data_IF_251629998751
#
_entry.id   IF_251629998751
#
_cell.length_a   1.000
_cell.length_b   1.000
_cell.length_c   1.000
_cell.angle_alpha   90.00
_cell.angle_beta   90.00
_cell.angle_gamma   90.00
#
_symmetry.space_group_name_H-M   'P 1'
#
loop_
_entity.id
_entity.type
_entity.pdbx_description
1 polymer ?
#
# COMPACT_ATOMS: atom_id res chain seq x y z
N UNK A 1 14.76 21.54 -4.59
CA UNK A 1 14.37 22.67 -5.22
C UNK A 1 14.29 22.47 -6.48
N UNK A 2 13.38 22.26 -7.21
CA UNK A 2 12.29 22.23 -8.80
C UNK A 2 11.52 23.77 -8.61
N UNK A 3 12.02 24.51 -9.56
CA UNK A 3 11.31 25.83 -9.90
C UNK A 3 11.28 26.51 -8.78
N UNK A 4 12.05 26.50 -7.68
CA UNK A 4 12.42 27.54 -6.90
C UNK A 4 11.00 26.94 -5.31
N UNK A 5 10.32 25.61 -5.65
CA UNK A 5 9.42 25.11 -4.55
C UNK A 5 10.48 24.11 -3.62
N UNK A 6 10.42 23.87 -2.54
CA UNK A 6 11.20 22.87 -1.84
C UNK A 6 10.44 21.51 -2.08
N UNK A 7 10.55 20.95 -3.08
CA UNK A 7 10.32 19.18 -3.05
C UNK A 7 10.32 18.25 -2.41
N UNK A 8 11.13 18.72 -1.00
CA UNK A 8 11.26 17.89 0.08
C UNK A 8 12.52 17.15 -0.34
N UNK A 9 13.58 17.37 -1.20
CA UNK A 9 14.66 16.63 -1.56
C UNK A 9 16.03 17.25 -0.40
N UNK A 10 15.95 18.16 0.01
CA UNK A 10 16.91 18.67 0.80
C UNK A 10 17.50 17.84 1.79
N UNK A 11 16.45 16.45 2.76
CA UNK A 11 17.05 15.85 3.33
C UNK A 11 17.54 14.14 2.25
N UNK A 12 17.41 14.04 0.80
CA UNK A 12 18.18 12.84 0.29
C UNK A 12 19.45 12.69 0.89
N UNK A 13 20.20 13.78 0.78
CA UNK A 13 21.50 13.43 1.13
C UNK A 13 22.30 12.72 2.48
N UNK A 14 21.00 12.83 3.47
CA UNK A 14 21.04 11.67 4.46
C UNK A 14 20.99 10.04 4.42
N UNK A 15 19.95 10.21 3.25
CA UNK A 15 19.82 8.28 3.08
C UNK A 15 20.47 8.13 2.27
N UNK A 16 21.37 9.11 1.57
CA UNK A 16 22.61 7.93 0.55
C UNK A 16 23.70 8.34 1.12
N UNK A 17 23.99 9.41 2.50
CA UNK A 17 25.59 8.99 3.01
C UNK A 17 25.94 8.11 3.72
N UNK A 18 24.89 7.56 4.34
CA UNK A 18 24.65 6.25 5.14
C UNK A 18 24.22 5.22 4.60
N UNK A 19 24.89 4.14 5.14
CA UNK A 19 25.06 2.52 4.60
C UNK A 19 23.32 2.42 5.10
N UNK A 20 22.78 2.84 6.60
CA UNK A 20 21.50 2.36 6.99
C UNK A 20 20.61 3.19 6.26
N UNK A 21 20.54 4.18 5.47
CA UNK A 21 19.27 5.19 5.26
C UNK A 21 19.28 4.44 3.50
N UNK A 22 20.88 3.97 3.07
CA UNK A 22 20.75 3.51 1.65
C UNK A 22 19.93 2.08 1.80
N UNK A 23 20.46 1.71 2.72
CA UNK A 23 19.64 -0.17 3.11
C UNK A 23 17.84 0.44 2.89
N UNK A 24 17.74 1.39 3.87
CA UNK A 24 16.39 1.46 4.28
C UNK A 24 15.35 1.77 2.97
N UNK A 25 16.07 2.67 1.96
CA UNK A 25 15.26 2.67 0.58
C UNK A 25 15.51 1.98 -0.24
N UNK A 26 16.56 0.64 -0.67
CA UNK A 26 16.39 -0.44 -0.91
C UNK A 26 15.84 -1.44 -0.78
N UNK A 27 15.18 -1.60 0.59
CA UNK A 27 14.45 -2.37 1.22
C UNK A 27 12.94 -2.15 0.64
N UNK A 28 12.96 -0.75 0.59
CA UNK A 28 11.15 -0.29 0.49
C UNK A 28 10.76 -0.21 -1.07
N UNK A 29 12.16 0.03 -2.00
CA UNK A 29 11.89 -0.50 -3.11
C UNK A 29 11.89 -1.63 -3.81
N UNK A 30 12.38 -2.67 -3.06
CA UNK A 30 12.13 -3.94 -2.72
C UNK A 30 10.90 -4.91 -2.73
N UNK A 31 10.14 -3.89 -1.79
CA UNK A 31 9.12 -4.43 -1.05
C UNK A 31 7.91 -3.76 -2.43
N UNK A 32 8.19 -2.19 -2.88
CA UNK A 32 6.84 -1.83 -3.53
C UNK A 32 6.89 -3.07 -4.87
N UNK A 33 8.39 -3.07 -5.73
CA UNK A 33 8.50 -3.92 -7.08
C UNK A 33 7.50 -5.53 -6.22
N UNK A 34 8.01 -6.37 -5.45
CA UNK A 34 7.96 -7.28 -4.81
C UNK A 34 6.07 -7.19 -4.90
N UNK A 35 5.43 -6.18 -4.09
CA UNK A 35 3.80 -5.76 -3.51
C UNK A 35 3.45 -5.68 -5.27
N UNK A 36 4.00 -5.18 -6.22
CA UNK A 36 3.29 -4.74 -7.77
C UNK A 36 3.98 -6.22 -8.63
N UNK A 37 4.59 -7.00 -8.28
CA UNK A 37 5.06 -8.63 -9.21
C UNK A 37 3.31 -8.72 -8.16
N UNK A 38 3.15 -8.95 -6.96
CA UNK A 38 2.08 -9.59 -6.44
C UNK A 38 0.85 -8.93 -6.65
N UNK A 39 0.65 -8.43 -6.95
CA UNK A 39 -0.88 -7.34 -7.73
C UNK A 39 -0.55 -8.40 -9.37
N UNK A 40 0.40 -8.29 -10.08
CA UNK A 40 0.46 -8.87 -11.11
C UNK A 40 -0.17 -10.12 -11.21
N UNK A 41 0.63 -10.88 -10.51
CA UNK A 41 0.39 -12.48 -10.04
C UNK A 41 -0.94 -12.72 -9.86
N UNK A 42 -1.88 -11.62 -9.14
CA UNK A 42 -3.32 -11.96 -8.91
C UNK A 42 -4.24 -11.64 -9.85
N UNK A 43 -3.53 -10.84 -11.01
CA UNK A 43 -4.39 -10.56 -12.66
C UNK A 43 -4.18 -11.34 -13.51
N UNK A 44 -3.08 -11.87 -13.56
CA UNK A 44 -2.62 -12.71 -14.49
C UNK A 44 -3.20 -14.76 -14.02
N UNK A 45 -2.99 -15.38 -14.86
CA UNK A 45 -3.33 -16.83 -15.00
C UNK A 45 -2.54 -17.42 -13.48
N UNK A 46 -1.28 -17.02 -13.40
CA UNK A 46 -0.28 -17.38 -12.55
C UNK A 46 -0.81 -17.56 -11.22
N UNK A 47 -1.96 -17.31 -10.66
CA UNK A 47 -3.15 -17.49 -9.80
C UNK A 47 -3.57 -19.15 -9.90
N UNK A 48 -3.05 -19.91 -11.18
CA UNK A 48 -4.11 -21.39 -11.14
C UNK A 48 -2.63 -21.87 -11.46
N UNK A 49 -1.54 -21.63 -11.95
CA UNK A 49 -0.12 -22.14 -12.10
C UNK A 49 0.93 -21.55 -11.71
N UNK A 50 1.78 -21.53 -11.85
CA UNK A 50 3.03 -20.63 -11.16
C UNK A 50 3.97 -21.23 -12.59
N UNK A 51 4.74 -20.17 -13.22
CA UNK A 51 5.72 -19.84 -13.87
C UNK A 51 6.46 -21.29 -14.10
N UNK A 52 6.78 -21.96 -14.70
CA UNK A 52 7.84 -23.49 -14.24
C UNK A 52 9.50 -23.05 -13.89
N UNK A 53 9.38 -21.57 -14.76
CA UNK A 53 11.16 -20.96 -14.06
C UNK A 53 10.96 -20.71 -12.85
N UNK A 54 10.16 -20.56 -12.21
CA UNK A 54 10.01 -20.14 -10.29
C UNK A 54 10.82 -21.88 -9.40
N UNK A 55 12.10 -21.31 -8.91
CA UNK A 55 13.13 -22.56 -8.42
C UNK A 55 12.05 -22.98 -7.22
N UNK A 56 11.58 -24.16 -7.01
CA UNK A 56 10.78 -24.73 -6.03
C UNK A 56 9.68 -24.85 -6.43
N UNK A 57 8.76 -24.03 -6.54
CA UNK A 57 7.14 -23.86 -6.47
C UNK A 57 6.67 -23.97 -8.01
N UNK A 58 7.40 -24.21 -9.08
CA UNK A 58 6.74 -23.59 -10.60
C UNK A 58 5.91 -25.02 -10.74
N UNK A 59 4.60 -24.52 -11.40
CA UNK A 59 3.74 -26.01 -11.70
C UNK A 59 3.05 -26.03 -10.68
N UNK A 60 3.20 -25.69 -9.59
CA UNK A 60 1.87 -26.01 -8.49
C UNK A 60 0.88 -25.23 -9.01
N UNK A 61 -0.73 -25.81 -8.53
CA UNK A 61 -2.05 -25.22 -8.43
C UNK A 61 -1.60 -24.48 -7.07
N UNK A 62 -2.31 -23.11 -7.42
CA UNK A 62 -2.03 -22.06 -6.26
C UNK A 62 -3.61 -21.91 -5.49
N UNK A 63 -3.03 -22.35 -3.81
CA UNK A 63 -4.40 -22.15 -3.77
C UNK A 63 -5.06 -21.35 -3.28
N UNK A 64 -6.16 -21.91 -4.15
CA UNK A 64 -7.35 -20.79 -3.83
C UNK A 64 -7.54 -19.50 -2.65
N UNK A 65 -7.26 -20.10 -1.48
CA UNK A 65 -7.23 -19.14 -0.45
C UNK A 65 -6.17 -18.26 -0.15
N UNK A 66 -4.90 -18.47 -1.11
CA UNK A 66 -3.83 -17.26 -0.91
C UNK A 66 -4.00 -16.09 -1.02
N UNK A 67 -4.67 -15.96 -3.12
CA UNK A 67 -5.00 -14.54 -2.88
C UNK A 67 -5.90 -13.95 -1.72
N UNK A 68 -6.64 -14.42 -0.84
CA UNK A 68 -7.69 -14.23 0.07
C UNK A 68 -6.87 -13.45 1.43
N UNK A 69 -5.82 -14.32 1.84
CA UNK A 69 -4.95 -14.27 2.96
C UNK A 69 -3.48 -13.00 2.51
N UNK A 70 -3.35 -13.35 1.59
CA UNK A 70 -2.39 -12.05 1.26
C UNK A 70 -3.35 -10.98 1.40
N UNK A 71 -3.96 -10.49 0.20
CA UNK A 71 -4.73 -9.78 -0.33
C UNK A 71 -5.60 -8.89 1.21
N UNK A 72 -6.26 -10.35 2.37
CA UNK A 72 -6.76 -9.53 3.66
C UNK A 72 -5.35 -8.94 4.66
N UNK A 73 -4.00 -9.95 4.59
CA UNK A 73 -3.00 -9.21 5.03
C UNK A 73 -2.49 -7.58 4.62
N UNK A 74 -2.00 -7.79 3.94
CA UNK A 74 -2.13 -6.27 2.92
C UNK A 74 -3.04 -5.39 3.23
N UNK A 75 -4.41 -5.42 3.23
CA UNK A 75 -5.07 -5.06 3.55
C UNK A 75 -5.37 -4.24 5.06
N UNK A 76 -5.30 -5.26 5.58
CA UNK A 76 -4.91 -5.23 7.01
C UNK A 76 -3.82 -3.83 6.94
N UNK A 77 -2.90 -4.36 6.86
CA UNK A 77 -1.41 -3.57 7.22
C UNK A 77 -1.56 -1.80 6.67
N UNK A 78 -2.66 -1.97 6.13
CA UNK A 78 -2.82 -0.28 4.88
C UNK A 78 -3.60 0.55 5.85
N UNK A 79 -4.75 -0.48 6.86
CA UNK A 79 -5.65 0.23 7.50
C UNK A 79 -4.65 0.87 9.20
N UNK A 80 -3.68 -0.49 9.42
CA UNK A 80 -2.81 0.45 10.60
C UNK A 80 -1.61 1.24 10.49
N UNK A 81 -1.11 1.42 8.85
CA UNK A 81 -0.67 2.50 8.49
C UNK A 81 -1.10 3.79 8.21
N UNK A 82 -2.16 3.50 7.43
CA UNK A 82 -3.03 4.99 7.04
C UNK A 82 -4.18 5.97 8.09
N UNK A 83 -4.48 4.34 8.78
CA UNK A 83 -5.16 5.37 9.98
C UNK A 83 -4.48 5.83 11.03
N UNK A 84 -2.91 5.11 11.24
CA UNK A 84 -2.39 5.40 13.11
C UNK A 84 -1.63 7.40 12.07
N UNK A 85 -1.29 7.07 11.46
CA UNK A 85 -0.35 8.23 10.62
C UNK A 85 -1.76 9.09 10.68
N UNK A 86 -2.78 9.02 10.01
CA UNK A 86 -3.41 9.83 9.48
C UNK A 86 -4.40 10.21 11.31
N UNK A 87 -4.18 10.05 12.26
CA UNK A 87 -4.84 10.10 13.94
C UNK A 87 -3.46 10.83 14.35
N UNK A 88 -2.22 10.64 13.95
CA UNK A 88 -0.99 10.90 14.80
C UNK A 88 -0.80 12.31 14.07
N UNK A 89 -1.48 12.71 12.54
CA UNK A 89 -1.17 13.62 11.90
C UNK A 89 -2.18 14.97 12.49
N UNK A 90 -3.34 13.77 12.61
CA UNK A 90 -4.81 15.14 13.26
C UNK A 90 -4.31 15.33 14.47
N UNK A 91 -4.09 14.61 15.12
CA UNK A 91 -3.85 15.09 16.84
C UNK A 91 -2.08 16.09 16.70
N UNK A 92 -1.41 16.16 15.86
CA UNK A 92 -0.43 16.91 15.88
C UNK A 92 -0.82 18.40 15.35
N UNK A 93 -2.02 18.16 14.21
CA UNK A 93 -2.52 19.27 13.95
C UNK A 93 -3.58 20.02 15.44
N UNK A 94 -3.90 19.90 16.21
CA UNK A 94 -4.93 19.95 16.95
C UNK A 94 -3.61 20.49 18.26
N UNK A 95 -2.93 20.46 18.56
CA UNK A 95 -2.05 20.44 19.78
C UNK A 95 -0.49 21.59 18.71
N UNK A 96 -1.00 22.45 18.22
CA UNK A 96 0.31 22.96 17.08
C UNK A 96 0.78 21.87 16.58
N UNK A 97 0.82 21.96 14.83
CA UNK A 97 1.56 21.35 14.30
C UNK A 97 2.97 21.66 14.44
N UNK A 98 3.79 20.45 14.57
CA UNK A 98 5.49 20.60 15.41
C UNK A 98 5.90 20.63 13.85
N UNK A 99 7.08 20.88 13.44
CA UNK A 99 7.91 21.35 12.02
C UNK A 99 8.24 19.97 11.27
N UNK A 100 8.05 18.99 11.97
CA UNK A 100 8.04 17.65 10.93
C UNK A 100 6.82 17.24 10.06
N UNK A 101 5.81 18.25 10.29
CA UNK A 101 4.12 18.07 9.96
C UNK A 101 4.32 18.19 8.35
N UNK A 102 3.64 17.85 7.31
CA UNK A 102 3.92 18.62 5.77
C UNK A 102 3.29 19.77 5.68
N UNK A 103 1.81 20.43 6.62
CA UNK A 103 1.52 21.83 6.52
C UNK A 103 2.21 23.13 7.48
N UNK A 104 3.36 22.73 7.64
CA UNK A 104 3.76 23.62 8.37
C UNK A 104 4.53 24.79 7.21
N UNK A 105 3.75 25.87 7.61
CA UNK A 105 3.28 27.45 6.76
C UNK A 105 3.05 27.61 5.94
N UNK A 106 1.73 26.05 5.85
CA UNK A 106 0.71 26.47 4.76
C UNK A 106 0.10 27.40 5.04
N UNK A 107 -0.41 28.12 4.21
CA UNK A 107 -2.18 29.03 4.30
C UNK A 107 -3.10 28.22 4.18
N UNK A 108 -4.57 28.32 4.35
CA UNK A 108 -5.31 27.59 4.95
C UNK A 108 -6.44 27.19 3.24
N UNK A 109 -5.89 27.60 1.89
CA UNK A 109 -6.08 27.06 0.82
C UNK A 109 -5.44 25.91 0.60
N UNK A 110 -4.10 25.98 0.47
CA UNK A 110 -3.37 24.77 0.54
C UNK A 110 -3.29 23.71 1.28
N UNK A 111 -3.96 23.74 2.91
CA UNK A 111 -3.99 23.01 3.54
C UNK A 111 -5.57 22.05 2.73
N UNK A 112 -6.76 22.91 2.22
CA UNK A 112 -7.49 22.38 1.89
C UNK A 112 -6.95 21.32 0.05
N UNK A 113 -6.58 22.49 -0.35
CA UNK A 113 -6.03 21.10 -1.50
C UNK A 113 -4.95 19.79 -1.14
N UNK A 114 -3.87 20.05 0.01
CA UNK A 114 -3.27 18.90 0.26
C UNK A 114 -4.44 17.67 0.92
N UNK A 115 -5.92 18.17 2.05
CA UNK A 115 -7.16 17.19 1.88
C UNK A 115 -7.65 16.31 0.79
N UNK A 116 -7.69 17.56 -0.18
CA UNK A 116 -8.30 16.98 -1.48
C UNK A 116 -7.36 15.89 -2.26
N UNK A 117 -6.29 16.41 -2.17
CA UNK A 117 -4.81 15.37 -2.74
C UNK A 117 -5.15 14.09 -1.92
N UNK A 118 -4.77 14.55 -0.79
CA UNK A 118 -4.49 13.15 0.45
C UNK A 118 -5.41 12.22 1.21
N UNK A 119 -6.76 13.00 1.09
CA UNK A 119 -8.16 12.28 1.59
C UNK A 119 -8.08 11.31 0.99
N UNK A 120 -8.31 11.01 -0.58
CA UNK A 120 -8.94 10.11 -1.08
C UNK A 120 -8.01 8.56 -0.72
N UNK A 121 -6.97 8.62 -0.53
CA UNK A 121 -5.95 7.81 0.20
C UNK A 121 -6.63 6.72 1.72
N UNK A 122 -7.61 7.66 2.20
CA UNK A 122 -8.22 6.98 3.13
C UNK A 122 -9.64 5.87 3.13
N UNK A 123 -10.16 6.44 1.97
CA UNK A 123 -10.73 5.17 0.97
C UNK A 123 -10.30 4.74 0.33
N UNK A 124 -9.31 4.04 0.28
CA UNK A 124 -8.38 2.95 -0.86
C UNK A 124 -8.76 1.59 0.38
N UNK A 125 -8.19 1.33 1.55
CA UNK A 125 -8.28 -0.18 2.24
C UNK A 125 -9.87 -0.18 2.32
N UNK A 126 -10.80 0.91 2.11
CA UNK A 126 -12.58 0.08 2.63
C UNK A 126 -12.76 -0.28 1.16
N UNK A 127 -12.12 0.28 0.22
CA UNK A 127 -12.25 -0.15 -1.14
C UNK A 127 -11.99 -1.38 -1.51
N UNK A 128 -10.70 -1.70 -0.96
CA UNK A 128 -10.24 -3.26 -1.02
C UNK A 128 -10.91 -3.87 -0.08
N UNK A 129 -11.21 -3.87 1.12
CA UNK A 129 -12.56 -4.76 1.64
C UNK A 129 -13.18 -5.33 1.49
N UNK A 130 -14.11 -4.33 0.32
CA UNK A 130 -15.20 -4.32 -0.58
C UNK A 130 -14.34 -5.53 -1.31
N UNK A 131 -13.96 -5.25 -2.23
CA UNK A 131 -13.51 -6.01 -3.23
C UNK A 131 -13.36 -7.44 -2.88
N UNK A 132 -12.30 -7.51 -1.56
CA UNK A 132 -11.94 -8.93 -1.15
C UNK A 132 -13.01 -9.46 -0.90
N UNK A 133 -14.08 -8.54 -0.05
CA UNK A 133 -15.78 -9.67 0.30
C UNK A 133 -16.14 -9.97 -1.02
N UNK A 134 -16.48 -9.21 -1.79
CA UNK A 134 -17.24 -9.40 -3.23
C UNK A 134 -16.08 -10.91 -3.61
N UNK A 135 -15.18 -10.78 -3.77
CA UNK A 135 -14.36 -12.11 -4.37
C UNK A 135 -14.85 -13.20 -3.66
N UNK A 136 -14.92 -13.74 -2.05
CA UNK A 136 -15.43 -14.46 -1.29
C UNK A 136 -16.17 -14.71 -1.63
N UNK A 137 -17.32 -13.63 -1.63
CA UNK A 137 -19.16 -14.25 -1.64
C UNK A 137 -19.10 -14.82 -3.06
N UNK A 138 -18.49 -14.47 -4.86
CA UNK A 138 -18.48 -15.08 -5.53
C UNK A 138 -18.04 -16.67 -5.37
N UNK A 139 -17.06 -16.91 -5.04
CA UNK A 139 -15.88 -17.85 -4.72
C UNK A 139 -16.97 -19.01 -3.65
N UNK A 140 -18.04 -18.40 -3.24
CA UNK A 140 -18.50 -18.97 -2.34
C UNK A 140 -19.77 -19.96 -3.60
N UNK A 141 -20.59 -18.97 -3.54
CA UNK A 141 -21.69 -19.40 -4.79
C UNK A 141 -21.34 -20.33 -5.45
N UNK A 142 -20.17 -20.15 -6.26
CA UNK A 142 -19.79 -21.54 -6.99
C UNK A 142 -19.60 -22.68 -6.60
N UNK A 143 -19.05 -23.29 -5.40
CA UNK A 143 -18.78 -24.45 -4.44
C UNK A 143 -20.63 -24.83 -4.61
N UNK A 144 -22.02 -24.56 -4.24
CA UNK A 144 -22.60 -24.95 -4.24
C UNK A 144 -23.69 -25.75 -5.34
N UNK A 145 -22.93 -25.12 -6.50
CA UNK A 145 -23.36 -25.94 -7.97
C UNK A 145 -23.51 -27.17 -8.45
N UNK A 146 -22.03 -27.25 -7.58
CA UNK A 146 -21.10 -28.73 -8.25
C UNK A 146 -21.59 -30.37 -7.07
N UNK A 147 -22.32 -29.81 -6.13
CA UNK A 147 -22.40 -30.63 -5.08
C UNK A 147 -23.88 -30.99 -5.01
N UNK A 148 -24.44 -32.06 -6.03
CA UNK A 148 -26.28 -32.25 -5.84
C UNK A 148 -25.94 -32.99 -6.95
#
# INVERSE_FOLDING_TARGET
>A
MLAGADVGFGRAGLYRASAGGFTYVVVLELIQVGAALACLALCRPWGERLPRWVPGIGGRAVPHRLPVIVGGAGNLLLYLIIYEVTASFTLALLRDPPSWTPVEGMGPAQLVVFCLCYGPMLVWPVALTIGLVGHWRRHRQGRSVTGG
#
